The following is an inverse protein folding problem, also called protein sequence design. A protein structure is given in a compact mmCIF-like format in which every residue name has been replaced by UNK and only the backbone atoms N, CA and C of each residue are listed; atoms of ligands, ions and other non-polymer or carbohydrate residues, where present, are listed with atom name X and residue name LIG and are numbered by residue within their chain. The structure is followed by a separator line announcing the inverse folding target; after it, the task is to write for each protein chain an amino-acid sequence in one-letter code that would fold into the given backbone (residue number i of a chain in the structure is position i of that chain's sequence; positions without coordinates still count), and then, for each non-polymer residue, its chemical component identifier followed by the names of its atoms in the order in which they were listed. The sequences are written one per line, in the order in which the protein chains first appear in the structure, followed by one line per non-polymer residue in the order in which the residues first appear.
data_IF_985495241394
#
_entry.id   IF_985495241394
#
_cell.length_a   1.000
_cell.length_b   1.000
_cell.length_c   1.000
_cell.angle_alpha   90.00
_cell.angle_beta   90.00
_cell.angle_gamma   90.00
#
_symmetry.space_group_name_H-M   'P 1'
#
loop_
_entity.id
_entity.type
_entity.pdbx_description
1 polymer ?
#
# COMPACT_ATOMS: atom_id res chain seq x y z
N UNK A 1 31.68 -23.52 -2.08
CA UNK A 1 30.43 -23.01 -1.40
C UNK A 1 30.28 -21.48 -1.43
N UNK A 2 31.91 -20.15 -1.80
CA UNK A 2 31.56 -19.38 -1.26
C UNK A 2 30.75 -18.41 -2.77
N UNK A 3 31.03 -19.24 -4.03
CA UNK A 3 30.56 -18.42 -5.51
C UNK A 3 28.69 -19.33 -5.25
N UNK A 4 28.53 -20.38 -4.80
CA UNK A 4 27.70 -21.17 -5.00
C UNK A 4 26.02 -19.81 -4.37
N UNK A 5 26.62 -19.84 -2.80
CA UNK A 5 26.30 -18.41 -2.04
C UNK A 5 25.98 -17.19 -2.79
N UNK A 6 26.73 -16.83 -3.69
CA UNK A 6 26.64 -15.47 -4.40
C UNK A 6 25.93 -15.73 -5.84
N UNK A 7 26.33 -16.91 -6.42
CA UNK A 7 25.17 -16.16 -7.47
C UNK A 7 23.23 -17.05 -6.73
N UNK A 8 23.47 -17.41 -5.59
CA UNK A 8 22.05 -17.61 -4.96
C UNK A 8 21.46 -16.09 -4.32
N UNK A 9 22.23 -15.44 -4.06
CA UNK A 9 22.19 -13.92 -4.08
C UNK A 9 21.76 -13.20 -5.02
N UNK A 10 22.49 -13.53 -6.02
CA UNK A 10 22.35 -12.57 -7.48
C UNK A 10 21.03 -12.96 -8.20
N UNK A 11 20.67 -14.10 -8.14
CA UNK A 11 19.19 -14.78 -8.10
C UNK A 11 18.05 -14.12 -8.14
N UNK A 12 18.00 -14.30 -6.33
CA UNK A 12 16.72 -13.69 -6.22
C UNK A 12 16.74 -12.22 -6.22
N UNK A 13 17.84 -11.12 -6.82
CA UNK A 13 17.29 -9.86 -6.62
C UNK A 13 16.78 -9.72 -8.71
N UNK A 14 16.75 -10.76 -9.67
CA UNK A 14 15.99 -10.79 -10.42
C UNK A 14 14.35 -10.64 -10.84
N UNK A 15 13.87 -10.81 -9.83
CA UNK A 15 11.98 -11.60 -9.60
C UNK A 15 11.54 -9.91 -9.66
N UNK A 16 11.97 -8.97 -10.29
CA UNK A 16 11.51 -7.52 -10.13
C UNK A 16 11.10 -7.22 -11.91
N UNK A 17 9.89 -7.15 -12.34
CA UNK A 17 9.12 -6.98 -13.68
C UNK A 17 8.39 -5.41 -13.31
N UNK A 18 8.58 -4.90 -14.87
CA UNK A 18 8.36 -3.53 -14.70
C UNK A 18 6.80 -3.88 -15.67
N UNK A 19 5.60 -3.67 -14.76
CA UNK A 19 4.24 -4.06 -15.45
C UNK A 19 3.97 -2.79 -15.77
N UNK A 20 3.16 -3.19 -17.42
CA UNK A 20 2.71 -2.36 -17.97
C UNK A 20 1.49 -1.46 -17.43
N UNK A 21 1.22 -0.07 -17.59
CA UNK A 21 -0.08 1.07 -16.71
C UNK A 21 -1.52 -0.23 -17.38
N UNK A 22 -1.50 -0.60 -18.29
CA UNK A 22 -3.01 -1.34 -18.92
C UNK A 22 -2.78 -2.75 -18.20
N UNK A 23 -2.27 -3.16 -17.78
CA UNK A 23 -2.03 -4.59 -17.15
C UNK A 23 -2.66 -4.53 -15.64
N UNK A 24 -2.20 -3.32 -14.95
CA UNK A 24 -2.37 -3.07 -13.72
C UNK A 24 -4.22 -3.03 -13.94
N UNK A 25 -5.16 -3.12 -14.80
CA UNK A 25 -6.65 -3.39 -14.41
C UNK A 25 -6.90 -5.12 -14.67
N UNK A 26 -6.20 -5.73 -14.91
CA UNK A 26 -6.45 -7.08 -15.18
C UNK A 26 -5.44 -7.83 -13.65
N UNK A 27 -4.52 -7.33 -13.21
CA UNK A 27 -3.22 -7.48 -12.05
C UNK A 27 -4.01 -7.17 -10.79
N UNK A 28 -4.80 -6.21 -10.56
CA UNK A 28 -5.42 -5.55 -9.28
C UNK A 28 -6.58 -6.08 -9.06
N UNK A 29 -6.95 -7.30 -8.35
CA UNK A 29 -7.66 -8.12 -8.07
C UNK A 29 -8.60 -7.58 -7.01
N UNK A 30 -9.57 -7.33 -6.86
CA UNK A 30 -10.39 -6.44 -5.90
C UNK A 30 -10.03 -6.67 -4.67
N UNK A 31 -9.84 -7.87 -4.14
CA UNK A 31 -9.62 -8.94 -2.73
C UNK A 31 -7.79 -8.21 -2.06
N UNK A 32 -7.07 -7.99 -3.43
CA UNK A 32 -5.75 -6.94 -3.13
C UNK A 32 -6.11 -5.74 -2.50
N UNK A 33 -7.39 -4.89 -2.57
CA UNK A 33 -7.15 -3.83 -2.25
C UNK A 33 -7.59 -3.72 -1.14
N UNK A 34 -6.57 -2.32 -0.43
CA UNK A 34 -6.21 -1.54 0.81
C UNK A 34 -7.74 -1.69 1.43
N UNK A 35 -9.03 -1.41 1.27
CA UNK A 35 -10.20 -1.34 1.76
C UNK A 35 -10.64 -2.65 1.14
N UNK A 36 -11.53 -3.22 1.71
CA UNK A 36 -12.44 -4.37 1.25
C UNK A 36 -13.61 -3.79 1.45
N UNK A 37 -13.95 -2.89 2.62
CA UNK A 37 -15.26 -2.08 2.22
C UNK A 37 -15.16 -0.46 2.58
N UNK A 38 -16.02 0.30 1.98
CA UNK A 38 -15.20 1.79 1.33
C UNK A 38 -16.55 2.25 2.40
N UNK A 39 -17.91 1.53 3.06
CA UNK A 39 -18.51 2.00 3.92
C UNK A 39 -17.69 1.86 5.17
N UNK A 40 -17.18 0.97 5.82
CA UNK A 40 -16.22 0.65 6.97
C UNK A 40 -15.56 2.01 7.11
N UNK A 41 -14.51 1.51 5.77
CA UNK A 41 -13.45 2.93 5.63
C UNK A 41 -13.91 4.34 6.22
N UNK A 42 -14.73 4.89 5.55
CA UNK A 42 -16.03 5.97 5.31
C UNK A 42 -15.90 6.25 6.98
N UNK A 43 -16.82 5.23 7.43
CA UNK A 43 -16.80 5.50 8.89
C UNK A 43 -15.76 5.35 9.85
N UNK A 44 -14.84 4.82 9.65
CA UNK A 44 -13.47 4.82 10.74
C UNK A 44 -12.87 6.15 10.11
N UNK A 45 -12.46 6.22 9.26
CA UNK A 45 -12.25 8.07 8.75
C UNK A 45 -12.91 8.91 9.50
N UNK A 46 -14.38 9.00 9.71
CA UNK A 46 -14.99 9.75 10.64
C UNK A 46 -14.93 10.01 11.22
N UNK A 47 -14.66 8.91 12.36
CA UNK A 47 -14.62 8.88 13.34
C UNK A 47 -13.03 9.33 14.15
N UNK A 48 -12.07 8.98 13.14
CA UNK A 48 -10.52 9.59 13.37
C UNK A 48 -10.63 11.32 12.83
N UNK A 49 -11.10 11.60 11.99
CA UNK A 49 -11.47 12.94 11.94
C UNK A 49 -12.04 13.77 13.49
N UNK A 50 -13.05 13.17 13.51
CA UNK A 50 -13.70 13.82 15.03
C UNK A 50 -12.97 13.45 16.14
N UNK A 51 -11.81 12.75 16.26
CA UNK A 51 -11.03 12.55 17.19
C UNK A 51 -9.99 12.75 17.41
N UNK A 52 -9.16 12.52 16.22
CA UNK A 52 -7.73 12.22 16.25
C UNK A 52 -6.91 13.14 14.64
N UNK A 53 -7.77 13.77 14.30
CA UNK A 53 -7.28 14.62 12.88
C UNK A 53 -5.93 15.54 13.02
N UNK A 54 -5.65 15.72 14.38
CA UNK A 54 -4.05 16.04 14.37
C UNK A 54 -3.55 15.55 14.33
N UNK A 55 -3.35 14.09 14.70
CA UNK A 55 -1.83 13.13 14.33
C UNK A 55 -1.53 12.56 12.91
N UNK A 56 -2.19 13.05 11.98
CA UNK A 56 -1.83 12.22 10.69
C UNK A 56 -3.20 10.76 9.99
N UNK A 57 -3.72 11.09 9.28
CA UNK A 57 -4.44 9.85 8.93
C UNK A 57 -3.74 8.65 7.93
N UNK A 58 -4.75 7.82 7.49
CA UNK A 58 -4.07 6.87 7.22
C UNK A 58 -3.91 6.83 5.37
N UNK A 59 -3.33 7.60 4.86
CA UNK A 59 -3.68 8.14 3.36
C UNK A 59 -2.28 8.51 3.24
N UNK A 60 -1.75 7.73 1.81
CA UNK A 60 -0.39 8.27 1.04
C UNK A 60 -0.26 9.91 1.17
N UNK A 61 -1.08 10.53 0.98
CA UNK A 61 -1.22 11.82 1.39
C UNK A 61 -1.20 12.33 2.52
N UNK A 62 0.19 12.59 3.67
CA UNK A 62 -0.10 13.09 4.52
C UNK A 62 -1.05 13.54 5.44
N UNK A 63 -1.93 13.16 6.38
CA UNK A 63 -3.04 14.31 6.66
C UNK A 63 -2.29 14.62 8.35
N UNK A 64 -1.84 15.47 8.20
CA UNK A 64 -1.14 16.32 9.33
C UNK A 64 -1.64 17.81 9.92
N UNK A 65 -1.76 17.94 11.02
CA UNK A 65 -2.14 19.11 12.04
C UNK A 65 -3.29 19.41 12.18
N UNK A 66 -4.83 18.44 11.53
CA UNK A 66 -6.06 18.58 12.42
C UNK A 66 -7.03 19.75 12.76
N UNK A 67 -6.75 21.01 11.80
CA UNK A 67 -7.62 21.97 12.51
C UNK A 67 -8.80 22.04 11.36
N UNK A 68 -10.15 21.71 11.71
CA UNK A 68 -11.66 22.07 11.44
C UNK A 68 -11.49 23.31 10.87
#
# INVERSE_FOLDING_TARGET
MRLILSFTMLALLAACSQVQPWERGYLAKQEMAWDSDPLERALNDHIFFSKEASSGGNTAAGGGCGCN
#
